data_IF_148672697154
#
_entry.id   IF_148672697154
#
_cell.length_a   1.000
_cell.length_b   1.000
_cell.length_c   1.000
_cell.angle_alpha   90.00
_cell.angle_beta   90.00
_cell.angle_gamma   90.00
#
_symmetry.space_group_name_H-M   'P 1'
#
loop_
_entity.id
_entity.type
_entity.pdbx_description
1 polymer ?
#
# COMPACT_ATOMS: atom_id res chain seq x y z
N UNK A 1 -9.50 -4.24 -0.88
CA UNK A 1 -9.34 -5.11 0.77
C UNK A 1 -9.37 -3.95 1.46
N UNK A 2 -8.21 -4.09 1.62
CA UNK A 2 -7.89 -2.63 3.05
C UNK A 2 -8.32 -1.59 3.23
N UNK A 3 -8.13 -1.28 2.09
CA UNK A 3 -8.81 0.95 1.84
C UNK A 3 -9.92 0.91 2.05
N UNK A 4 -11.08 -0.32 1.80
CA UNK A 4 -12.16 -0.11 1.72
C UNK A 4 -12.59 -0.21 4.00
N UNK A 5 -12.10 -0.95 4.54
CA UNK A 5 -11.95 -0.84 5.53
C UNK A 5 -11.21 0.13 6.25
N UNK A 6 -10.30 0.66 5.61
CA UNK A 6 -9.42 1.92 6.33
C UNK A 6 -10.91 2.97 6.15
N UNK A 7 -11.57 3.21 5.07
CA UNK A 7 -12.14 4.60 4.73
C UNK A 7 -13.28 4.16 5.78
N UNK A 8 -14.40 2.78 5.99
CA UNK A 8 -14.93 2.64 7.11
C UNK A 8 -14.41 2.89 8.19
N UNK A 9 -13.06 2.33 8.77
CA UNK A 9 -12.70 2.75 10.41
C UNK A 9 -12.64 4.60 10.25
N UNK A 10 -12.07 4.96 9.38
CA UNK A 10 -11.87 6.62 9.38
C UNK A 10 -13.38 7.23 9.51
N UNK A 11 -14.12 7.11 8.69
CA UNK A 11 -15.63 7.00 8.60
C UNK A 11 -16.48 7.45 10.55
N UNK A 12 -15.76 6.00 10.60
CA UNK A 12 -16.66 5.64 11.70
C UNK A 12 -16.12 6.25 13.35
N UNK A 13 -14.89 6.73 13.11
CA UNK A 13 -14.53 7.71 14.11
C UNK A 13 -14.59 9.69 13.82
N UNK A 14 -14.70 9.85 12.87
CA UNK A 14 -15.37 11.17 12.35
C UNK A 14 -16.59 11.13 12.61
N UNK A 15 -17.36 10.39 12.72
CA UNK A 15 -18.94 9.93 13.18
C UNK A 15 -19.01 10.34 14.54
N UNK A 16 -18.26 9.43 15.23
CA UNK A 16 -18.14 9.41 16.85
C UNK A 16 -17.55 11.02 17.22
N UNK A 17 -16.96 11.00 16.46
CA UNK A 17 -16.68 13.23 17.01
C UNK A 17 -18.19 14.13 16.23
N UNK A 18 -18.65 14.05 16.09
CA UNK A 18 -20.63 14.58 15.49
C UNK A 18 -19.69 14.90 14.31
N UNK A 19 -18.18 14.84 13.14
CA UNK A 19 -18.20 15.07 11.81
C UNK A 19 -20.07 14.79 11.07
N UNK A 20 -20.48 15.75 10.39
CA UNK A 20 -21.70 15.34 9.59
C UNK A 20 -21.51 14.61 8.50
N UNK A 21 -22.36 13.74 8.04
CA UNK A 21 -22.15 12.56 6.88
C UNK A 21 -21.83 13.42 5.86
N UNK A 22 -21.83 14.43 5.53
CA UNK A 22 -21.41 15.08 4.21
C UNK A 22 -20.13 15.38 4.18
N UNK A 23 -19.69 16.30 5.14
CA UNK A 23 -18.15 16.31 5.02
C UNK A 23 -17.07 14.85 5.23
N UNK A 24 -17.58 14.13 6.06
CA UNK A 24 -17.00 12.33 5.70
C UNK A 24 -17.07 12.33 4.49
N UNK A 25 -18.14 12.14 3.68
CA UNK A 25 -18.00 12.09 2.63
C UNK A 25 -17.25 12.73 0.98
N UNK A 26 -17.15 13.84 1.66
CA UNK A 26 -16.42 14.78 1.09
C UNK A 26 -14.90 14.75 1.02
N UNK A 27 -14.24 14.36 2.17
CA UNK A 27 -13.01 14.15 2.95
C UNK A 27 -13.00 12.48 2.54
N UNK A 28 -13.64 11.46 1.90
CA UNK A 28 -13.24 10.44 1.37
C UNK A 28 -13.22 10.46 -0.09
N UNK A 29 -14.22 11.54 -0.54
CA UNK A 29 -13.64 11.73 -2.22
C UNK A 29 -12.96 12.46 -2.39
N UNK A 30 -12.15 13.14 -1.55
CA UNK A 30 -11.15 14.50 -1.83
C UNK A 30 -9.43 13.31 -1.53
N UNK A 31 -10.21 12.38 -0.35
CA UNK A 31 -8.87 11.67 -0.34
C UNK A 31 -7.99 11.36 -1.66
N UNK A 32 -6.49 11.72 -1.34
CA UNK A 32 -5.40 11.03 -2.23
C UNK A 32 -4.52 10.42 -1.85
N UNK A 33 -4.34 8.60 -1.50
CA UNK A 33 -3.21 7.89 -1.41
C UNK A 33 -2.05 9.20 -1.69
N UNK A 34 -1.18 9.49 -0.73
CA UNK A 34 0.11 10.04 -1.31
C UNK A 34 0.86 8.48 -1.87
N UNK A 35 1.73 9.86 -2.82
CA UNK A 35 2.69 8.46 -3.83
C UNK A 35 3.22 7.71 -2.88
N UNK A 36 3.97 6.65 -3.70
CA UNK A 36 4.81 5.08 -3.08
C UNK A 36 3.77 4.28 -2.50
N UNK A 37 3.43 3.86 -3.37
CA UNK A 37 2.40 2.58 -3.42
C UNK A 37 3.07 2.22 -4.59
N UNK A 38 3.44 1.07 -4.96
CA UNK A 38 3.89 0.92 -6.50
C UNK A 38 3.87 1.86 -7.44
N UNK A 39 4.94 2.93 -7.30
CA UNK A 39 5.17 4.04 -8.23
C UNK A 39 5.78 4.06 -8.97
N UNK A 40 5.39 4.13 -10.20
CA UNK A 40 6.04 3.61 -11.57
C UNK A 40 6.60 4.64 -11.87
N UNK A 41 8.54 3.99 -12.36
CA UNK A 41 9.49 5.29 -12.27
C UNK A 41 10.06 5.32 -13.37
N UNK A 42 10.14 4.00 -14.07
CA UNK A 42 10.63 4.48 -15.59
C UNK A 42 10.28 3.40 -16.43
N UNK A 43 9.84 3.53 -17.76
CA UNK A 43 10.24 1.94 -18.66
C UNK A 43 11.97 2.13 -19.52
N UNK A 44 12.71 1.44 -19.08
CA UNK A 44 13.35 1.28 -19.89
C UNK A 44 13.73 0.17 -20.97
N UNK A 45 14.34 -0.10 -21.81
CA UNK A 45 14.55 -1.39 -22.79
C UNK A 45 13.48 -2.30 -22.23
N UNK A 46 12.12 -1.92 -22.59
CA UNK A 46 11.09 -2.99 -22.03
C UNK A 46 10.38 -3.21 -20.52
N UNK A 47 11.48 -3.04 -19.89
CA UNK A 47 11.72 -3.60 -18.34
C UNK A 47 10.95 -2.11 -17.42
N UNK A 48 10.25 -2.32 -16.84
CA UNK A 48 8.97 -1.86 -16.05
C UNK A 48 10.03 -1.44 -14.83
N UNK A 49 10.84 -0.05 -14.40
CA UNK A 49 10.82 -0.09 -12.52
C UNK A 49 9.60 0.58 -12.28
N UNK A 50 9.90 0.27 -10.72
CA UNK A 50 8.47 0.68 -10.36
C UNK A 50 8.76 0.49 -8.54
N UNK A 51 9.00 1.72 -7.96
CA UNK A 51 9.47 2.01 -6.43
C UNK A 51 8.51 1.67 -5.29
N UNK A 52 8.75 0.82 -4.75
CA UNK A 52 7.59 0.25 -3.64
C UNK A 52 8.40 0.42 -2.07
N UNK A 53 9.37 1.46 -1.89
CA UNK A 53 10.56 1.67 -0.93
C UNK A 53 9.33 2.09 0.24
N UNK A 54 7.71 2.37 0.77
CA UNK A 54 7.53 2.08 1.70
C UNK A 54 6.93 0.31 1.94
N UNK A 55 7.45 -0.47 1.58
CA UNK A 55 6.77 -1.29 1.60
C UNK A 55 7.97 -2.10 3.21
N UNK A 56 7.90 -1.10 4.11
CA UNK A 56 9.14 -1.68 5.07
C UNK A 56 7.91 -2.67 6.22
N UNK A 57 6.99 -3.29 5.72
CA UNK A 57 6.41 -4.56 6.64
C UNK A 57 6.21 -6.04 5.75
N UNK A 58 6.47 -6.67 5.82
CA UNK A 58 5.45 -7.94 5.27
C UNK A 58 4.53 -7.76 4.46
N UNK A 59 3.42 -7.56 5.22
CA UNK A 59 2.36 -7.39 4.57
C UNK A 59 2.00 -6.33 3.48
N UNK A 60 2.94 -5.34 3.15
CA UNK A 60 2.92 -4.47 2.34
C UNK A 60 3.69 -4.92 1.02
N UNK A 61 5.21 -5.61 1.59
CA UNK A 61 5.84 -6.51 0.54
C UNK A 61 4.70 -7.39 -0.30
N UNK A 62 4.04 -8.22 0.14
CA UNK A 62 2.95 -9.13 -0.13
C UNK A 62 2.11 -8.65 -1.16
N UNK A 63 1.49 -7.83 -0.96
CA UNK A 63 0.53 -6.74 -1.67
C UNK A 63 1.00 -6.19 -2.90
N UNK A 64 2.45 -5.62 -2.43
CA UNK A 64 3.16 -5.35 -3.97
C UNK A 64 3.64 -6.40 -4.87
N UNK A 65 4.00 -7.64 -4.34
CA UNK A 65 4.66 -8.80 -5.20
C UNK A 65 2.97 -9.51 -5.92
N UNK A 66 2.08 -9.48 -5.60
CA UNK A 66 0.94 -10.13 -6.07
C UNK A 66 0.57 -9.21 -6.93
N UNK A 67 0.95 -8.22 -6.72
CA UNK A 67 0.20 -6.89 -8.17
C UNK A 67 0.95 -7.44 -9.52
N UNK A 68 1.46 -8.17 -9.79
CA UNK A 68 2.63 -8.60 -10.92
C UNK A 68 2.85 -10.14 -11.40
N UNK A 69 2.62 -11.05 -12.64
CA UNK A 69 2.60 -11.75 -12.90
C UNK A 69 4.54 -12.34 -12.61
N UNK A 70 5.22 -11.68 -12.82
CA UNK A 70 6.60 -11.91 -13.24
C UNK A 70 7.41 -10.77 -12.61
N UNK A 71 8.37 -10.93 -11.91
CA UNK A 71 9.30 -9.78 -10.98
C UNK A 71 10.94 -9.59 -10.98
N UNK A 72 11.58 -8.96 -10.89
CA UNK A 72 12.96 -9.00 -10.51
C UNK A 72 12.73 -8.23 -9.35
N UNK A 73 13.00 -9.05 -7.59
CA UNK A 73 13.12 -8.09 -6.63
C UNK A 73 14.18 -7.40 -6.01
N UNK A 74 14.45 -6.31 -6.24
CA UNK A 74 15.72 -6.01 -5.00
C UNK A 74 14.79 -5.91 -3.92
N UNK A 75 15.34 -6.79 -3.06
CA UNK A 75 14.98 -6.89 -1.48
C UNK A 75 16.53 -6.11 -0.62
N UNK A 76 16.28 -5.75 0.36
CA UNK A 76 17.07 -5.31 1.33
C UNK A 76 16.82 -4.40 2.34
N UNK A 77 17.85 -4.67 3.38
CA UNK A 77 17.48 -3.11 4.67
C UNK A 77 17.39 -3.68 5.93
N UNK A 78 16.69 -2.83 7.05
CA UNK A 78 16.64 -3.73 8.95
C UNK A 78 15.78 -4.08 8.94
N UNK A 79 15.57 -5.69 8.98
CA UNK A 79 14.43 -6.43 9.34
C UNK A 79 13.74 -6.49 10.17
N UNK A 80 14.40 -5.01 11.48
CA UNK A 80 13.35 -4.61 12.72
C UNK A 80 12.46 -6.31 13.52
N UNK A 81 13.16 -7.36 13.17
CA UNK A 81 12.38 -8.54 13.91
C UNK A 81 11.63 -9.31 13.18
N UNK A 82 11.32 -8.52 11.51
CA UNK A 82 10.45 -9.43 10.93
C UNK A 82 11.47 -10.54 9.91
N UNK A 83 10.44 -12.03 10.18
CA UNK A 83 10.92 -13.13 9.20
C UNK A 83 10.29 -13.16 7.92
N UNK A 84 11.06 -13.20 7.12
CA UNK A 84 10.66 -13.50 5.57
C UNK A 84 10.36 -14.79 5.28
N UNK A 85 10.42 -15.53 5.67
CA UNK A 85 10.29 -17.06 4.92
C UNK A 85 8.34 -17.19 4.70
N UNK A 86 7.87 -16.88 5.35
CA UNK A 86 6.67 -16.67 4.61
C UNK A 86 6.75 -15.98 2.76
N UNK A 87 7.30 -15.25 2.32
CA UNK A 87 7.74 -14.88 1.04
C UNK A 87 8.18 -15.86 0.38
N UNK A 88 8.70 -16.58 0.90
CA UNK A 88 9.58 -17.68 -0.21
C UNK A 88 8.94 -19.23 0.16
N UNK A 89 7.17 -19.36 0.17
CA UNK A 89 6.92 -20.54 -0.01
C UNK A 89 6.65 -20.57 -1.69
N UNK A 90 7.33 -21.69 -2.45
CA UNK A 90 6.99 -22.00 -3.50
C UNK A 90 5.88 -23.04 -3.67
#
# INVERSE_FOLDING_TARGET
>A
PHNIANALAAAALARAFGVEPAAVRDGLRAFRPDAHRIEHVADIDEVRYVDDSKATNTHATEASLAAYDSIVWIAGGLAKGATFDDLVTG
#
